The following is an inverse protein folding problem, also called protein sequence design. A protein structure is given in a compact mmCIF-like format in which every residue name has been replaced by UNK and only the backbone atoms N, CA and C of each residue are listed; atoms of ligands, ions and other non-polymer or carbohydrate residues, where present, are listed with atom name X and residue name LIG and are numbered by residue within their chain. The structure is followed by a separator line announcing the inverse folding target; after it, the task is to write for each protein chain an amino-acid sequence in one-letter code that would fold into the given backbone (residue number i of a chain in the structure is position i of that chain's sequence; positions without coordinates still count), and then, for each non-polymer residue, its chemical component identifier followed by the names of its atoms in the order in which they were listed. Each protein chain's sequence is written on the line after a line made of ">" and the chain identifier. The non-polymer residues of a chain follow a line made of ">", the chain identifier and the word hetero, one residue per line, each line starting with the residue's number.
data_IF_970776871092
#
_entry.id   IF_970776871092
#
_cell.length_a   1.000
_cell.length_b   1.000
_cell.length_c   1.000
_cell.angle_alpha   90.00
_cell.angle_beta   90.00
_cell.angle_gamma   90.00
#
_symmetry.space_group_name_H-M   'P 1'
#
loop_
_entity.id
_entity.type
_entity.pdbx_description
1 polymer ?
#
# COMPACT_ATOMS: atom_id res chain seq x y z
N UNK A 1 -4.23 -0.32 -60.85
CA UNK A 1 -4.64 0.29 -59.47
C UNK A 1 -5.25 -0.61 -58.90
N UNK A 2 -6.75 -0.59 -58.96
CA UNK A 2 -7.86 -1.00 -58.55
C UNK A 2 -8.15 -2.34 -57.50
N UNK A 3 -6.80 -3.18 -57.77
CA UNK A 3 -6.44 -4.29 -56.77
C UNK A 3 -5.23 -4.11 -55.82
N UNK A 4 -4.40 -3.25 -55.92
CA UNK A 4 -3.52 -2.52 -55.47
C UNK A 4 -4.10 -1.89 -54.71
N UNK A 5 -4.71 -0.89 -54.86
CA UNK A 5 -5.49 -0.03 -53.74
C UNK A 5 -6.54 -0.83 -52.86
N UNK A 6 -7.10 -1.95 -53.06
CA UNK A 6 -8.16 -3.07 -52.15
C UNK A 6 -6.96 -3.81 -50.84
N UNK A 7 -5.76 -3.89 -51.55
CA UNK A 7 -4.84 -4.62 -50.85
C UNK A 7 -4.01 -3.83 -49.76
N UNK A 8 -4.17 -2.31 -49.89
CA UNK A 8 -3.14 -1.43 -49.29
C UNK A 8 -4.57 -0.92 -48.34
N UNK A 9 -5.93 -0.65 -48.96
CA UNK A 9 -7.00 -0.60 -47.55
C UNK A 9 -7.13 -1.86 -46.89
N UNK A 10 -7.49 -3.23 -47.27
CA UNK A 10 -6.99 -4.02 -46.14
C UNK A 10 -6.57 -4.09 -45.23
N UNK A 11 -5.08 -3.79 -46.01
CA UNK A 11 -3.57 -4.00 -44.38
C UNK A 11 -3.51 -2.83 -43.71
N UNK A 12 -4.11 -1.45 -44.06
CA UNK A 12 -4.70 -0.38 -43.03
C UNK A 12 -5.98 -0.74 -42.28
N UNK A 13 -6.57 -1.58 -42.56
CA UNK A 13 -7.68 -1.49 -41.85
C UNK A 13 -7.05 -2.56 -40.49
N UNK A 14 -6.80 -4.17 -40.99
CA UNK A 14 -6.26 -4.92 -39.92
C UNK A 14 -5.48 -4.46 -39.01
N UNK A 15 -4.40 -3.19 -39.46
CA UNK A 15 -3.49 -2.91 -38.65
C UNK A 15 -3.70 -1.91 -37.51
N UNK A 16 -5.06 -1.09 -37.96
CA UNK A 16 -6.33 0.22 -37.21
C UNK A 16 -6.76 -1.33 -36.37
N UNK A 17 -7.22 -2.23 -36.74
CA UNK A 17 -8.05 -3.42 -36.15
C UNK A 17 -6.67 -4.00 -34.79
N UNK A 18 -6.14 -4.45 -35.02
CA UNK A 18 -4.64 -4.98 -34.39
C UNK A 18 -4.11 -4.29 -33.07
N UNK A 19 -3.99 -2.82 -33.44
CA UNK A 19 -3.83 -1.55 -32.64
C UNK A 19 -4.89 -1.23 -31.72
N UNK A 20 -5.77 -1.27 -32.20
CA UNK A 20 -7.52 -1.10 -30.88
C UNK A 20 -7.28 -2.23 -30.20
N UNK A 21 -7.03 -3.46 -30.80
CA UNK A 21 -7.34 -4.69 -30.53
C UNK A 21 -6.03 -4.91 -28.69
N UNK A 22 -4.89 -4.50 -29.14
CA UNK A 22 -3.72 -4.40 -27.91
C UNK A 22 -3.97 -3.26 -27.68
N UNK A 23 -4.44 -1.99 -27.57
CA UNK A 23 -4.80 -0.91 -26.56
C UNK A 23 -5.59 -1.35 -26.11
N UNK A 24 -6.91 -2.16 -26.01
CA UNK A 24 -8.15 -2.35 -25.44
C UNK A 24 -7.24 -3.59 -24.57
N UNK A 25 -6.71 -4.24 -24.71
CA UNK A 25 -6.04 -4.77 -23.80
C UNK A 25 -5.77 -4.24 -22.49
N UNK A 26 -6.38 -4.13 -21.40
CA UNK A 26 -6.62 -3.92 -20.09
C UNK A 26 -5.67 -4.95 -19.93
N UNK A 27 -4.88 -4.54 -18.98
CA UNK A 27 -3.96 -5.94 -17.86
C UNK A 27 -5.77 -5.98 -17.24
N UNK A 28 -5.74 -7.21 -17.47
CA UNK A 28 -6.46 -7.46 -15.88
C UNK A 28 -5.52 -7.45 -14.81
N UNK A 29 -5.75 -6.87 -13.93
CA UNK A 29 -5.42 -6.60 -12.65
C UNK A 29 -6.02 -7.80 -11.32
N UNK A 30 -5.17 -8.56 -11.22
CA UNK A 30 -5.43 -9.73 -10.34
C UNK A 30 -5.65 -8.71 -8.98
N UNK A 31 -6.90 -9.61 -8.47
CA UNK A 31 -7.24 -8.88 -7.25
C UNK A 31 -6.81 -9.67 -5.94
N UNK A 32 -6.57 -9.25 -4.66
CA UNK A 32 -6.43 -9.84 -3.60
C UNK A 32 -7.41 -10.45 -2.88
N UNK A 33 -7.53 -11.48 -3.05
CA UNK A 33 -8.54 -12.47 -2.13
C UNK A 33 -7.77 -13.20 -1.34
N UNK A 34 -8.37 -13.22 -0.16
CA UNK A 34 -8.00 -13.95 1.30
C UNK A 34 -8.37 -15.78 1.43
N UNK A 35 -6.72 -16.40 1.13
CA UNK A 35 -7.20 -17.71 1.34
C UNK A 35 -6.60 -18.45 2.85
N UNK A 36 -7.43 -19.06 3.02
CA UNK A 36 -6.68 -19.69 4.62
C UNK A 36 -5.31 -19.84 4.30
N UNK A 37 -4.74 -19.15 5.34
CA UNK A 37 -3.18 -19.56 5.47
C UNK A 37 -2.49 -21.09 5.70
N UNK A 38 -1.47 -21.13 4.93
CA UNK A 38 -0.64 -22.70 4.47
C UNK A 38 0.33 -22.74 5.86
N UNK A 39 0.61 -23.21 6.66
CA UNK A 39 1.25 -23.40 7.66
C UNK A 39 2.66 -24.00 7.05
N UNK A 40 2.70 -24.42 5.70
CA UNK A 40 3.58 -25.02 5.21
C UNK A 40 4.84 -24.04 4.09
N UNK A 41 4.08 -23.24 3.74
CA UNK A 41 4.27 -21.78 2.98
C UNK A 41 4.99 -20.68 3.86
N UNK A 42 6.32 -20.23 3.66
CA UNK A 42 6.67 -19.33 4.69
C UNK A 42 7.41 -18.74 3.36
N UNK A 43 7.60 -17.04 3.59
CA UNK A 43 8.21 -16.31 2.93
C UNK A 43 9.94 -16.52 3.88
N UNK A 44 10.75 -16.78 2.61
CA UNK A 44 11.96 -16.35 3.04
C UNK A 44 12.47 -15.46 3.32
N UNK A 45 12.38 -14.40 2.69
CA UNK A 45 12.91 -12.84 2.56
C UNK A 45 11.60 -12.15 1.98
N UNK A 46 11.08 -11.20 3.22
CA UNK A 46 9.99 -9.80 2.49
C UNK A 46 10.54 -8.31 3.03
N UNK A 47 10.97 -7.75 1.80
CA UNK A 47 11.31 -6.32 2.51
C UNK A 47 10.70 -5.09 1.98
N UNK A 48 11.05 -4.09 2.44
CA UNK A 48 11.24 -2.93 1.26
C UNK A 48 11.87 -1.92 2.22
N UNK A 49 12.24 -1.28 1.01
CA UNK A 49 13.76 -0.34 1.28
C UNK A 49 13.45 1.02 0.67
N UNK A 50 13.81 2.12 1.41
CA UNK A 50 13.72 3.67 1.23
C UNK A 50 15.34 4.17 0.80
N UNK A 51 15.70 4.27 0.17
CA UNK A 51 17.29 4.16 -0.59
C UNK A 51 17.22 5.81 -1.00
N UNK A 52 17.59 6.98 0.06
CA UNK A 52 17.71 8.35 0.09
C UNK A 52 19.19 8.57 -0.74
N UNK A 53 19.28 9.90 -1.82
CA UNK A 53 20.71 10.18 -2.68
C UNK A 53 20.86 12.02 -2.85
N UNK A 54 21.20 12.61 -2.15
CA UNK A 54 21.85 13.76 -2.53
C UNK A 54 21.98 14.19 -4.16
N UNK A 55 21.16 14.37 -4.71
CA UNK A 55 21.55 14.87 -5.87
C UNK A 55 21.99 16.59 -6.02
N UNK A 56 22.00 17.34 -5.05
CA UNK A 56 22.36 19.10 -4.99
C UNK A 56 22.05 19.34 -3.64
N UNK A 57 22.53 20.30 -3.30
CA UNK A 57 22.87 20.70 -1.95
C UNK A 57 21.27 20.88 -0.97
N UNK A 58 20.42 21.01 -1.30
CA UNK A 58 18.57 20.87 -0.96
C UNK A 58 17.75 20.02 -1.65
N UNK A 59 18.26 19.02 -2.94
CA UNK A 59 17.95 17.74 -3.26
C UNK A 59 18.16 16.89 -3.55
N UNK A 60 16.85 15.88 -3.68
CA UNK A 60 17.68 14.39 -3.21
C UNK A 60 16.73 13.59 -4.05
N UNK A 61 16.82 12.30 -4.15
CA UNK A 61 15.86 11.50 -5.21
C UNK A 61 15.96 10.17 -3.96
N UNK A 62 14.74 9.13 -3.98
CA UNK A 62 14.27 8.22 -2.69
C UNK A 62 13.91 7.49 -4.20
N UNK A 63 15.23 5.72 -3.75
CA UNK A 63 14.66 5.03 -4.59
C UNK A 63 13.96 4.21 -3.37
N UNK A 64 12.48 3.90 -3.67
CA UNK A 64 11.86 2.99 -2.97
C UNK A 64 11.99 1.43 -3.61
N UNK A 65 11.89 0.40 -2.81
CA UNK A 65 11.86 -0.94 -3.77
C UNK A 65 11.61 -1.81 -2.44
N UNK A 66 10.83 -2.59 -3.05
CA UNK A 66 10.47 -3.78 -2.44
C UNK A 66 10.98 -5.51 -3.21
N UNK A 67 10.94 -5.96 -2.30
CA UNK A 67 11.52 -7.98 -2.60
C UNK A 67 10.97 -8.37 -1.45
N UNK A 68 10.69 -9.42 -2.33
CA UNK A 68 10.25 -10.86 -1.65
C UNK A 68 10.48 -12.14 -2.19
N UNK A 69 10.52 -13.37 -0.99
CA UNK A 69 10.89 -14.94 -1.95
C UNK A 69 10.15 -15.57 -0.68
N UNK A 70 9.18 -16.73 -1.53
CA UNK A 70 8.66 -17.17 -0.58
C UNK A 70 9.62 -19.24 -1.07
N UNK A 71 9.62 -19.67 -0.38
CA UNK A 71 10.33 -20.98 -0.25
C UNK A 71 9.74 -21.80 -1.16
N UNK A 72 8.59 -21.72 -1.75
CA UNK A 72 8.26 -22.19 -3.29
C UNK A 72 7.29 -21.40 -4.28
N UNK A 73 7.68 -21.48 -5.85
CA UNK A 73 6.45 -20.81 -6.56
C UNK A 73 5.28 -21.12 -6.37
N UNK A 74 4.68 -19.64 -6.19
CA UNK A 74 3.25 -19.67 -6.13
C UNK A 74 2.44 -19.47 -7.14
N UNK A 75 0.98 -20.08 -7.46
CA UNK A 75 0.46 -19.90 -8.35
C UNK A 75 -0.03 -18.41 -8.85
N UNK A 76 0.04 -17.67 -7.53
CA UNK A 76 0.16 -16.06 -7.89
C UNK A 76 0.43 -15.48 -7.49
N UNK A 77 1.64 -14.67 -7.12
CA UNK A 77 2.73 -13.59 -6.16
C UNK A 77 2.12 -12.37 -6.58
N UNK A 78 1.89 -11.13 -5.37
CA UNK A 78 1.51 -10.21 -5.44
C UNK A 78 2.03 -9.23 -4.36
N UNK A 79 3.07 -7.88 -4.54
CA UNK A 79 3.34 -7.42 -3.17
C UNK A 79 2.52 -5.79 -3.58
N UNK A 80 2.23 -5.24 -2.68
CA UNK A 80 1.57 -4.02 -2.42
C UNK A 80 1.91 -3.40 -1.37
N UNK A 81 2.63 -1.89 -1.95
CA UNK A 81 3.19 -1.31 -1.00
C UNK A 81 2.62 -0.08 -1.01
N UNK A 82 2.30 0.98 0.29
CA UNK A 82 1.81 2.14 0.17
C UNK A 82 2.95 3.36 0.24
N UNK A 83 3.01 4.75 -0.20
CA UNK A 83 4.65 4.90 0.44
C UNK A 83 3.60 6.73 0.89
N UNK A 84 3.92 6.92 1.93
CA UNK A 84 3.75 7.95 2.47
C UNK A 84 4.79 8.92 2.52
N UNK A 85 4.05 9.94 2.66
CA UNK A 85 5.05 11.39 3.30
C UNK A 85 4.34 12.36 3.77
N UNK A 86 4.80 12.60 4.87
CA UNK A 86 4.10 13.39 6.15
C UNK A 86 2.60 13.32 6.44
N UNK A 87 2.51 12.05 6.23
CA UNK A 87 1.05 11.32 6.46
C UNK A 87 0.06 11.53 5.53
N UNK A 88 0.85 11.67 4.26
CA UNK A 88 -0.31 11.32 2.99
C UNK A 88 0.32 10.95 1.71
N UNK A 89 -0.22 10.09 1.23
CA UNK A 89 -0.13 8.87 0.24
C UNK A 89 0.79 9.77 -0.81
N UNK A 90 2.04 9.23 -1.16
CA UNK A 90 2.84 9.50 -2.30
C UNK A 90 2.87 8.99 -3.43
N UNK A 91 2.59 7.58 -3.02
CA UNK A 91 2.58 6.99 -4.11
C UNK A 91 2.10 5.52 -3.68
N UNK A 92 2.13 4.60 -4.63
CA UNK A 92 1.95 2.53 -4.38
C UNK A 92 2.44 2.28 -5.50
N UNK A 93 3.13 1.28 -5.25
CA UNK A 93 3.91 0.27 -5.89
C UNK A 93 2.84 -1.30 -5.62
N UNK A 94 2.54 -1.69 -6.47
CA UNK A 94 1.67 -2.99 -7.04
C UNK A 94 1.83 -3.83 -8.07
N UNK A 95 2.57 -5.00 -8.07
CA UNK A 95 2.90 -5.63 -9.31
C UNK A 95 2.78 -7.12 -8.80
N UNK A 96 2.35 -8.06 -9.85
CA UNK A 96 1.86 -9.79 -9.63
C UNK A 96 2.25 -10.33 -10.53
N UNK A 97 2.72 -11.62 -10.14
CA UNK A 97 3.37 -12.60 -11.20
C UNK A 97 3.12 -13.63 -11.00
N UNK A 98 2.57 -14.66 -11.82
CA UNK A 98 2.12 -16.60 -11.84
C UNK A 98 2.96 -16.93 -11.82
N UNK A 99 3.47 -17.93 -11.19
CA UNK A 99 4.02 -19.53 -11.16
C UNK A 99 5.88 -18.58 -10.71
N UNK A 100 5.98 -18.11 -10.15
CA UNK A 100 6.99 -17.17 -9.46
C UNK A 100 7.29 -17.66 -8.02
N UNK A 101 8.32 -17.51 -7.47
CA UNK A 101 9.44 -17.57 -5.80
C UNK A 101 9.79 -16.47 -5.56
N UNK A 102 9.86 -15.29 -6.82
CA UNK A 102 10.56 -14.44 -6.37
C UNK A 102 9.64 -12.93 -6.96
N UNK A 103 9.51 -11.71 -6.31
CA UNK A 103 8.86 -10.86 -6.81
C UNK A 103 9.86 -9.48 -6.32
N UNK A 104 9.85 -8.35 -7.31
CA UNK A 104 10.64 -7.51 -7.00
C UNK A 104 9.97 -6.13 -7.83
N UNK A 105 10.41 -4.97 -6.95
CA UNK A 105 9.57 -3.67 -7.82
C UNK A 105 10.13 -2.84 -7.31
N UNK A 106 10.51 -1.14 -7.93
CA UNK A 106 10.74 -0.33 -7.73
C UNK A 106 10.52 1.06 -7.93
N UNK A 107 10.81 2.31 -7.81
CA UNK A 107 10.39 3.48 -8.18
C UNK A 107 11.35 4.27 -7.82
N UNK A 108 11.30 5.26 -8.62
CA UNK A 108 12.46 6.83 -8.28
C UNK A 108 11.49 7.74 -8.22
N UNK A 109 11.61 8.81 -6.74
CA UNK A 109 11.21 10.45 -6.59
C UNK A 109 12.29 10.91 -6.42
N UNK A 110 12.24 12.55 -7.23
CA UNK A 110 12.89 13.36 -6.78
C UNK A 110 12.35 14.12 -5.67
N UNK A 111 13.04 14.74 -4.82
CA UNK A 111 12.38 15.49 -3.28
C UNK A 111 13.01 17.01 -2.92
N UNK A 112 12.85 17.86 -2.71
CA UNK A 112 13.32 19.05 -2.24
C UNK A 112 13.05 19.30 -0.81
N UNK A 113 12.08 19.11 0.01
CA UNK A 113 11.45 18.74 0.87
C UNK A 113 11.91 18.12 2.34
N UNK A 114 12.35 18.44 3.10
CA UNK A 114 12.65 17.99 4.68
C UNK A 114 10.77 16.47 4.92
N UNK A 115 11.39 15.66 5.17
CA UNK A 115 9.97 14.83 5.52
C UNK A 115 10.10 13.37 5.81
N UNK A 116 8.86 13.20 6.91
CA UNK A 116 9.00 11.79 7.18
C UNK A 116 8.45 11.13 6.06
N UNK A 117 8.88 9.63 6.11
CA UNK A 117 8.55 8.69 4.78
C UNK A 117 8.03 7.88 5.48
N UNK A 118 6.86 6.84 5.29
CA UNK A 118 6.58 5.62 5.99
C UNK A 118 6.16 4.84 4.58
N UNK A 119 6.73 4.02 4.54
CA UNK A 119 6.19 2.66 3.56
C UNK A 119 5.69 1.49 4.23
N UNK A 120 4.65 0.76 4.11
CA UNK A 120 3.72 -0.51 5.01
C UNK A 120 3.72 -1.34 3.06
N UNK A 121 4.24 -2.47 3.54
CA UNK A 121 4.24 -3.61 2.09
C UNK A 121 3.20 -4.57 3.07
N UNK A 122 2.32 -5.05 2.04
CA UNK A 122 1.73 -6.49 1.81
C UNK A 122 2.11 -7.12 1.23
N UNK A 123 2.47 -8.36 1.46
CA UNK A 123 3.82 -9.31 0.36
C UNK A 123 2.12 -10.43 0.38
N UNK A 124 1.99 -11.00 -0.73
CA UNK A 124 1.13 -12.18 -0.74
C UNK A 124 1.32 -13.13 -1.58
N UNK A 125 1.23 -14.31 -1.76
CA UNK A 125 1.07 -15.50 -2.47
C UNK A 125 -0.14 -15.88 -2.05
N UNK A 126 -0.42 -16.85 -3.27
CA UNK A 126 -1.79 -17.67 -3.81
C UNK A 126 -1.26 -19.13 -3.65
N UNK A 127 -1.41 -20.24 -3.55
CA UNK A 127 -1.04 -21.70 -3.77
C UNK A 127 -2.62 -22.79 -4.04
N UNK A 128 -2.16 -23.19 -5.06
CA UNK A 128 -3.28 -24.13 -5.33
C UNK A 128 -2.94 -25.81 -4.71
N UNK A 129 -3.06 -26.15 -3.63
CA UNK A 129 -2.27 -27.47 -3.79
C UNK A 129 -3.43 -28.82 -4.50
N UNK A 130 -4.67 -27.95 -5.02
CA UNK A 130 -5.15 -29.15 -5.63
C UNK A 130 -6.19 -28.52 -6.39
N UNK A 131 -6.94 -28.30 -7.49
CA UNK A 131 -7.84 -27.74 -8.52
C UNK A 131 -9.17 -27.80 -7.44
N UNK A 132 -9.37 -27.62 -6.03
CA UNK A 132 -10.64 -27.45 -5.24
C UNK A 132 -10.16 -27.15 -3.92
N UNK A 133 -8.40 -27.08 -3.45
CA UNK A 133 -8.59 -26.17 -2.46
C UNK A 133 -7.21 -25.34 -2.86
N UNK A 134 -7.71 -23.85 -2.26
CA UNK A 134 -6.97 -22.86 -2.35
C UNK A 134 -6.63 -22.12 -1.01
N UNK A 135 -5.32 -22.37 -0.71
CA UNK A 135 -4.45 -21.42 0.49
C UNK A 135 -3.43 -20.54 -0.19
N UNK A 136 -3.26 -19.59 0.93
CA UNK A 136 -2.25 -18.11 1.13
C UNK A 136 -0.90 -18.30 1.80
N UNK A 137 -0.28 -17.52 1.42
CA UNK A 137 0.92 -16.99 2.73
C UNK A 137 1.23 -15.21 2.53
N UNK A 138 1.40 -15.25 3.53
CA UNK A 138 1.44 -13.76 4.03
C UNK A 138 2.21 -12.93 4.58
N UNK A 139 2.90 -11.78 4.25
CA UNK A 139 4.00 -11.38 4.93
C UNK A 139 4.03 -9.20 4.99
N UNK A 140 4.13 -8.97 5.98
CA UNK A 140 4.40 -7.34 6.34
C UNK A 140 5.58 -6.81 6.40
N UNK A 141 6.25 -5.96 5.34
CA UNK A 141 6.97 -5.53 5.71
C UNK A 141 6.91 -4.03 6.27
N UNK A 142 8.21 -2.92 6.80
CA UNK A 142 7.94 -1.17 6.62
C UNK A 142 9.24 -0.72 6.76
N UNK A 143 9.17 0.52 6.49
CA UNK A 143 10.22 1.40 6.81
C UNK A 143 9.93 2.69 6.71
N UNK A 144 10.52 3.47 7.81
CA UNK A 144 10.46 4.55 8.27
C UNK A 144 12.11 5.67 7.76
N UNK A 145 10.95 6.28 7.31
CA UNK A 145 12.88 7.24 6.94
C UNK A 145 12.47 9.09 6.74
N UNK A 146 13.50 9.64 7.71
CA UNK A 146 13.34 10.74 8.10
C UNK A 146 14.78 11.68 6.96
N UNK A 147 14.07 12.81 6.25
CA UNK A 147 14.93 13.60 5.61
C UNK A 147 15.19 14.91 5.94
N UNK A 148 16.17 15.48 5.73
CA UNK A 148 16.38 16.91 6.01
C UNK A 148 17.31 17.53 5.42
N UNK A 149 16.66 18.55 4.73
CA UNK A 149 17.44 19.41 3.03
C UNK A 149 17.71 20.69 3.66
N UNK A 150 18.14 21.08 4.83
CA UNK A 150 18.95 22.28 5.66
C UNK A 150 19.45 22.12 6.98
N UNK A 151 20.73 22.45 7.02
CA UNK A 151 21.73 23.09 6.31
C UNK A 151 22.10 22.54 5.27
N UNK A 152 22.11 21.55 5.46
CA UNK A 152 22.91 19.95 4.41
C UNK A 152 21.74 19.21 4.11
N UNK A 153 21.62 18.15 2.70
CA UNK A 153 21.07 16.90 3.30
C UNK A 153 21.53 15.88 4.21
N UNK A 154 20.57 15.60 4.74
CA UNK A 154 21.00 14.29 5.63
C UNK A 154 19.44 13.86 5.78
N UNK A 155 20.08 11.82 5.87
CA UNK A 155 18.57 11.31 6.34
C UNK A 155 19.10 9.97 7.96
N UNK A 156 17.65 9.91 8.05
CA UNK A 156 18.32 8.64 9.21
C UNK A 156 16.54 8.21 9.65
N UNK A 157 17.24 6.81 9.68
CA UNK A 157 16.23 5.83 10.44
C UNK A 157 15.68 6.00 11.93
N UNK A 158 16.98 5.67 12.28
CA UNK A 158 16.76 6.26 13.88
C UNK A 158 17.98 7.71 14.37
N UNK A 159 17.62 8.60 15.21
CA UNK A 159 18.11 9.58 15.84
C UNK A 159 19.74 9.17 16.35
N UNK A 160 20.91 9.25 16.23
CA UNK A 160 22.11 9.52 16.74
C UNK A 160 22.39 10.91 17.42
N UNK A 161 21.74 11.77 17.17
CA UNK A 161 22.43 13.19 17.86
C UNK A 161 20.89 14.09 18.25
N UNK A 162 21.87 14.54 19.25
CA UNK A 162 20.21 15.92 19.73
C UNK A 162 19.34 16.66 18.84
N UNK A 163 20.58 17.06 17.20
CA UNK A 163 19.80 17.86 16.33
C UNK A 163 19.00 16.98 15.51
N UNK A 164 18.90 15.44 15.38
CA UNK A 164 18.12 14.85 14.87
C UNK A 164 17.34 14.22 16.15
N UNK A 165 17.33 14.03 16.78
CA UNK A 165 16.21 14.40 17.97
C UNK A 165 15.16 14.88 17.88
N UNK A 166 15.71 16.56 17.52
CA UNK A 166 15.05 17.82 17.31
C UNK A 166 14.09 17.72 16.42
N UNK A 167 14.91 17.40 14.80
CA UNK A 167 14.33 16.94 13.50
C UNK A 167 13.60 16.13 13.86
N UNK A 168 13.48 15.47 14.00
CA UNK A 168 12.37 14.03 14.18
C UNK A 168 11.29 14.50 14.74
N UNK A 169 11.47 15.04 15.98
CA UNK A 169 10.43 16.05 16.87
C UNK A 169 9.43 16.52 15.88
N UNK A 170 10.03 17.14 15.11
CA UNK A 170 9.00 18.38 14.22
C UNK A 170 8.31 17.62 13.58
N UNK A 171 9.00 16.75 13.12
CA UNK A 171 8.61 16.28 11.41
C UNK A 171 7.47 14.65 11.66
N UNK A 172 7.65 14.68 13.17
CA UNK A 172 6.34 14.03 13.89
C UNK A 172 5.22 14.35 14.09
N UNK A 173 5.98 15.68 14.88
CA UNK A 173 4.47 16.87 15.25
C UNK A 173 3.97 17.11 14.15
N UNK A 174 4.29 17.62 12.97
CA UNK A 174 3.89 18.01 11.43
C UNK A 174 2.89 16.37 11.16
N UNK A 175 3.48 15.49 11.11
CA UNK A 175 2.97 14.34 10.36
C UNK A 175 1.60 14.05 11.41
N UNK A 176 2.01 13.71 12.85
CA UNK A 176 1.02 13.43 13.82
C UNK A 176 -0.22 14.24 13.50
N UNK A 177 -0.24 15.60 13.55
CA UNK A 177 -1.11 16.68 13.23
C UNK A 177 -2.07 16.12 12.19
N UNK A 178 -1.25 15.87 10.82
CA UNK A 178 -1.80 15.83 9.60
C UNK A 178 -2.86 14.72 9.88
N UNK A 179 -2.30 13.63 10.05
CA UNK A 179 -3.19 12.22 10.96
C UNK A 179 -3.97 12.59 11.36
N UNK A 180 -3.99 13.10 12.38
CA UNK A 180 -5.23 13.37 13.36
C UNK A 180 -5.89 14.22 13.10
N UNK A 181 -6.04 15.30 12.54
CA UNK A 181 -7.00 15.96 11.52
C UNK A 181 -7.88 15.45 10.70
N UNK A 182 -7.20 14.69 10.03
CA UNK A 182 -7.75 13.58 8.76
C UNK A 182 -8.32 12.69 9.56
N UNK A 183 -8.18 11.91 10.65
CA UNK A 183 -9.14 11.03 11.37
C UNK A 183 -10.18 11.69 12.47
N UNK A 184 -9.89 13.17 12.80
CA UNK A 184 -11.10 13.90 13.58
C UNK A 184 -11.97 14.25 12.53
N UNK A 185 -12.00 14.48 11.57
CA UNK A 185 -13.02 14.85 10.27
C UNK A 185 -13.29 13.55 9.79
N UNK A 186 -13.10 12.64 9.77
CA UNK A 186 -13.84 11.38 9.51
C UNK A 186 -14.59 10.61 10.18
N UNK A 187 -14.49 10.80 11.83
CA UNK A 187 -14.82 10.43 12.81
C UNK A 187 -16.35 11.35 12.98
N UNK A 188 -15.55 12.71 12.93
CA UNK A 188 -17.25 13.22 13.26
C UNK A 188 -18.31 13.25 11.97
N UNK A 189 -17.24 12.69 10.54
CA UNK A 189 -17.97 12.83 9.38
C UNK A 189 -19.17 11.33 9.66
N UNK A 190 -18.43 10.64 9.77
CA UNK A 190 -19.28 9.09 10.17
C UNK A 190 -19.77 9.40 11.61
N UNK A 191 -19.94 10.08 12.76
CA UNK A 191 -20.37 9.98 13.97
C UNK A 191 -19.27 8.70 14.67
N UNK A 192 -18.37 8.58 14.74
CA UNK A 192 -17.59 7.30 15.47
C UNK A 192 -16.84 7.71 16.39
N UNK A 193 -17.52 7.29 17.80
CA UNK A 193 -16.64 7.40 19.13
C UNK A 193 -15.61 6.90 19.25
N UNK A 194 -14.43 7.56 18.92
CA UNK A 194 -13.18 7.46 18.79
C UNK A 194 -12.87 6.33 20.04
N UNK A 195 -13.17 6.52 21.04
CA UNK A 195 -12.90 6.31 22.64
C UNK A 195 -13.38 5.04 22.60
N UNK A 196 -14.16 4.16 22.39
CA UNK A 196 -14.99 2.76 21.57
C UNK A 196 -13.87 2.16 21.03
N UNK A 197 -12.94 2.25 20.42
CA UNK A 197 -11.82 1.94 19.65
C UNK A 197 -10.12 1.84 20.28
N UNK A 198 -9.92 0.68 19.68
CA UNK A 198 -8.01 0.93 19.62
C UNK A 198 -7.47 1.26 18.26
N UNK A 199 -6.94 2.47 18.27
CA UNK A 199 -6.64 3.10 17.38
C UNK A 199 -4.63 3.06 16.65
N UNK A 200 -4.48 2.61 15.77
CA UNK A 200 -3.02 1.94 15.15
C UNK A 200 -3.11 3.19 13.19
N UNK A 201 -2.20 3.36 13.23
CA UNK A 201 -1.77 3.67 11.51
C UNK A 201 -1.74 2.52 10.74
N UNK A 202 -1.72 2.07 9.95
CA UNK A 202 -1.74 0.71 8.77
C UNK A 202 -0.22 1.34 8.79
N UNK A 203 0.72 2.12 8.69
CA UNK A 203 1.82 2.19 8.40
C UNK A 203 2.56 1.37 9.87
N UNK A 204 1.88 1.07 11.04
CA UNK A 204 2.00 0.65 12.30
C UNK A 204 2.13 -1.03 12.57
N UNK A 205 1.06 -1.15 11.72
CA UNK A 205 0.14 -2.59 11.72
C UNK A 205 1.56 -3.79 11.42
N UNK A 206 2.60 -3.66 10.37
CA UNK A 206 3.92 -4.87 10.64
C UNK A 206 3.72 -4.76 12.41
N UNK A 207 4.52 -3.73 12.86
CA UNK A 207 5.14 -3.63 14.23
C UNK A 207 4.04 -3.84 15.22
N UNK A 208 2.93 -3.29 14.90
CA UNK A 208 1.85 -3.38 16.29
C UNK A 208 1.61 -4.75 16.43
N UNK A 209 0.91 -5.64 15.24
CA UNK A 209 -0.23 -6.70 14.65
C UNK A 209 -0.66 -6.99 15.80
N UNK A 210 0.78 -7.80 16.57
CA UNK A 210 0.43 -8.87 18.03
C UNK A 210 -0.33 -8.18 19.16
N UNK A 211 0.42 -7.13 19.33
CA UNK A 211 -0.34 -5.96 20.49
C UNK A 211 -1.84 -5.91 20.37
N UNK A 212 -2.33 -5.14 18.91
CA UNK A 212 -3.36 -4.69 18.70
C UNK A 212 -4.29 -5.78 18.46
N UNK A 213 -4.48 -6.48 17.73
CA UNK A 213 -4.75 -7.76 17.82
C UNK A 213 -4.71 -9.08 19.06
N UNK A 214 -4.54 -8.55 19.98
CA UNK A 214 -3.71 -9.84 21.60
C UNK A 214 -4.94 -10.53 21.50
N UNK A 215 -6.34 -9.88 21.66
CA UNK A 215 -7.48 -10.86 22.19
C UNK A 215 -7.94 -12.10 21.05
N UNK A 216 -6.89 -12.17 19.50
CA UNK A 216 -7.04 -13.11 18.64
C UNK A 216 -5.53 -14.07 19.21
N UNK A 217 -6.46 -15.74 18.46
CA UNK A 217 -5.26 -16.70 18.47
C UNK A 217 -4.59 -15.88 17.26
N UNK A 218 -3.55 -16.44 16.78
CA UNK A 218 -2.43 -16.49 15.50
C UNK A 218 -3.37 -16.49 14.13
N UNK A 219 -3.47 -17.79 13.83
CA UNK A 219 -4.35 -18.02 12.76
C UNK A 219 -5.08 -17.30 12.37
N UNK A 220 -6.37 -16.44 13.43
CA UNK A 220 -7.49 -15.45 13.58
C UNK A 220 -6.69 -14.02 12.94
N UNK A 221 -5.65 -13.79 13.89
CA UNK A 221 -4.75 -12.25 13.53
C UNK A 221 -4.48 -12.32 12.18
N UNK A 222 -4.04 -13.83 11.47
CA UNK A 222 -3.10 -13.54 10.02
C UNK A 222 -4.60 -13.15 9.13
N UNK A 223 -5.85 -13.93 9.59
CA UNK A 223 -7.16 -14.22 8.77
C UNK A 223 -7.99 -12.38 8.51
N UNK A 224 -7.52 -11.76 9.63
CA UNK A 224 -7.96 -10.45 10.19
C UNK A 224 -7.16 -9.25 8.97
N UNK A 225 -5.84 -9.78 9.20
CA UNK A 225 -4.87 -8.95 8.34
C UNK A 225 -5.18 -8.99 6.88
N UNK A 226 -5.05 -10.59 6.19
CA UNK A 226 -5.66 -11.06 5.19
C UNK A 226 -6.55 -10.47 4.47
N UNK A 227 -8.32 -10.04 5.24
CA UNK A 227 -9.06 -9.62 4.68
C UNK A 227 -8.82 -8.38 4.63
N UNK A 228 -8.19 -7.73 5.80
CA UNK A 228 -8.34 -6.11 5.64
C UNK A 228 -7.15 -5.65 4.65
N UNK A 229 -6.04 -6.28 4.23
CA UNK A 229 -5.44 -6.02 3.11
C UNK A 229 -6.26 -6.23 1.73
N UNK A 230 -7.30 -7.02 1.74
CA UNK A 230 -8.08 -7.23 0.61
C UNK A 230 -9.35 -6.31 -0.09
N UNK A 231 -9.61 -5.97 1.53
CA UNK A 231 -10.53 -4.74 1.47
C UNK A 231 -9.63 -3.47 1.06
N UNK A 232 -8.16 -3.55 1.13
CA UNK A 232 -7.85 -2.10 0.95
C UNK A 232 -7.50 -2.03 -0.19
N UNK A 233 -7.03 -3.28 -0.83
CA UNK A 233 -6.62 -3.47 -2.06
C UNK A 233 -7.47 -2.73 -3.26
N UNK A 234 -9.11 -3.17 -2.71
CA UNK A 234 -10.24 -2.67 -3.40
C UNK A 234 -10.67 -2.11 -3.54
N UNK A 235 -10.68 -1.51 -2.58
CA UNK A 235 -11.25 -0.09 -2.16
C UNK A 235 -10.49 1.27 -2.00
N UNK A 236 -9.19 1.24 -1.88
CA UNK A 236 -8.25 2.05 -1.67
C UNK A 236 -7.56 2.02 -3.08
N UNK A 237 -6.19 0.79 -2.84
CA UNK A 237 -5.24 0.96 -3.91
C UNK A 237 -5.58 0.83 -5.67
N UNK A 238 -7.08 0.04 -5.94
CA UNK A 238 -7.73 -0.13 -7.24
C UNK A 238 -8.58 1.40 -7.30
N UNK A 239 -7.93 2.31 -6.71
CA UNK A 239 -9.18 3.44 -6.93
C UNK A 239 -10.07 3.50 -5.50
N UNK A 240 -10.84 4.68 -5.15
CA UNK A 240 -11.62 5.02 -4.31
C UNK A 240 -13.15 5.51 -5.07
N UNK A 241 -13.94 4.67 -4.65
CA UNK A 241 -15.43 4.54 -5.24
C UNK A 241 -15.96 5.16 -4.69
N UNK A 242 -16.84 7.12 -4.97
CA UNK A 242 -17.01 7.94 -4.49
C UNK A 242 -18.82 7.31 -4.52
N UNK A 243 -19.61 8.07 -3.67
CA UNK A 243 -20.94 7.89 -3.74
C UNK A 243 -21.82 8.19 -5.12
N UNK A 244 -21.38 9.05 -5.68
CA UNK A 244 -21.45 9.43 -7.36
C UNK A 244 -21.27 8.56 -8.00
N UNK A 245 -20.12 7.47 -7.72
CA UNK A 245 -20.36 6.19 -8.44
C UNK A 245 -18.65 6.68 -9.31
N UNK A 246 -18.16 7.54 -9.57
CA UNK A 246 -16.77 8.14 -9.76
C UNK A 246 -15.74 7.36 -8.98
N UNK A 247 -14.63 6.87 -9.43
CA UNK A 247 -13.22 6.57 -9.17
C UNK A 247 -12.62 7.04 -8.98
N UNK A 248 -11.90 8.04 -7.78
CA UNK A 248 -10.67 8.62 -7.55
C UNK A 248 -9.34 8.12 -6.87
N UNK A 249 -8.26 8.61 -7.51
CA UNK A 249 -6.65 8.33 -6.74
C UNK A 249 -7.02 8.59 -5.35
N UNK A 250 -6.53 7.56 -4.73
CA UNK A 250 -6.10 7.59 -3.35
C UNK A 250 -5.14 8.76 -2.76
N UNK A 251 -4.19 8.98 -4.31
CA UNK A 251 -2.96 10.37 -4.09
C UNK A 251 -3.18 11.22 -3.38
N UNK A 252 -2.48 11.45 -2.05
CA UNK A 252 -2.90 12.39 -1.10
C UNK A 252 -3.65 12.48 -0.12
N UNK A 253 -4.40 11.24 -0.20
CA UNK A 253 -4.90 11.13 1.10
C UNK A 253 -4.22 10.77 2.62
N UNK A 254 -4.85 10.87 3.42
CA UNK A 254 -3.89 10.54 4.70
C UNK A 254 -3.77 9.13 4.95
N UNK A 255 -3.06 8.72 5.65
CA UNK A 255 -2.79 7.22 6.23
C UNK A 255 -4.11 6.52 7.17
N UNK A 256 -4.76 5.68 6.12
CA UNK A 256 -5.48 5.01 6.50
C UNK A 256 -5.12 4.57 8.33
N UNK A 257 -5.94 4.68 9.53
CA UNK A 257 -5.96 4.13 10.29
C UNK A 257 -6.97 3.16 10.94
N UNK A 258 -6.63 2.55 11.37
CA UNK A 258 -7.26 1.01 11.52
C UNK A 258 -7.88 0.78 13.46
N UNK A 259 -8.91 1.25 13.37
CA UNK A 259 -9.56 1.40 14.68
C UNK A 259 -10.37 -0.09 15.07
N UNK A 260 -10.23 -0.49 16.08
CA UNK A 260 -10.25 -2.06 16.61
C UNK A 260 -11.15 -1.62 17.10
N UNK A 261 -12.66 -2.15 17.67
CA UNK A 261 -13.79 -2.16 18.40
C UNK A 261 -13.16 -2.75 19.86
N UNK A 262 -13.26 -2.08 21.08
CA UNK A 262 -12.98 -2.84 22.11
C UNK A 262 -13.66 -3.75 22.39
N UNK A 263 -14.91 -4.29 21.96
CA UNK A 263 -15.93 -5.51 22.42
C UNK A 263 -15.37 -6.34 21.24
N UNK A 264 -14.08 -6.04 19.88
CA UNK A 264 -13.73 -6.89 19.53
C UNK A 264 -14.70 -7.33 18.19
N UNK A 265 -15.82 -6.63 18.16
CA UNK A 265 -17.02 -6.75 16.86
C UNK A 265 -16.43 -6.26 15.63
N UNK A 266 -16.00 -5.17 15.32
CA UNK A 266 -15.41 -4.81 14.23
C UNK A 266 -14.00 -4.06 14.13
N UNK A 267 -13.42 -3.83 12.56
CA UNK A 267 -12.58 -2.82 12.50
C UNK A 267 -12.91 -1.69 11.54
N UNK A 268 -12.99 -0.56 11.77
CA UNK A 268 -13.18 0.48 10.74
C UNK A 268 -11.98 1.17 10.65
N UNK A 269 -11.67 1.48 9.16
CA UNK A 269 -10.86 2.11 8.59
C UNK A 269 -11.05 3.28 8.09
N UNK A 270 -10.58 4.20 8.85
CA UNK A 270 -10.82 5.79 8.28
C UNK A 270 -9.68 6.77 7.97
N UNK A 271 -9.86 7.32 6.58
CA UNK A 271 -9.09 8.15 6.31
C UNK A 271 -9.36 9.49 5.46
N UNK A 272 -9.28 10.42 4.90
CA UNK A 272 -9.73 11.71 4.39
C UNK A 272 -8.77 11.35 2.79
N UNK A 273 -9.81 11.87 1.78
CA UNK A 273 -8.91 12.17 0.51
C UNK A 273 -7.96 13.67 0.47
N UNK A 274 -7.59 13.73 -0.66
CA UNK A 274 -6.59 15.06 -0.70
C UNK A 274 -7.07 16.06 -0.91
N UNK A 275 -8.72 16.18 -1.75
CA UNK A 275 -10.05 17.18 -1.19
C UNK A 275 -10.66 17.27 0.49
N UNK A 276 -9.78 16.34 1.07
CA UNK A 276 -10.66 16.85 2.01
C UNK A 276 -11.72 15.57 2.69
N UNK A 277 -12.41 14.57 0.98
CA UNK A 277 -13.62 13.82 1.69
C UNK A 277 -13.42 13.04 2.54
N UNK A 278 -13.93 12.75 3.62
CA UNK A 278 -14.07 11.51 4.52
C UNK A 278 -14.18 10.17 3.83
N UNK A 279 -13.73 9.01 4.14
CA UNK A 279 -13.94 7.58 3.64
C UNK A 279 -13.71 7.15 4.85
N UNK A 280 -14.76 5.89 5.19
CA UNK A 280 -14.91 4.81 6.18
C UNK A 280 -15.03 3.80 5.81
N UNK A 281 -14.10 2.55 5.50
CA UNK A 281 -14.52 1.28 5.62
C UNK A 281 -14.48 0.23 6.49
N UNK A 282 -15.46 -0.69 6.45
CA UNK A 282 -15.48 -1.63 7.22
C UNK A 282 -15.57 -3.10 7.54
N UNK A 283 -15.01 -3.88 8.61
CA UNK A 283 -14.75 -5.06 8.60
C UNK A 283 -15.61 -5.68 9.71
N UNK A 284 -16.62 -6.78 9.60
CA UNK A 284 -17.13 -7.31 10.79
C UNK A 284 -15.85 -8.72 11.07
N UNK A 285 -15.83 -9.17 12.28
CA UNK A 285 -14.97 -9.95 12.67
C UNK A 285 -15.33 -11.30 13.35
#
# INVERSE_FOLDING_TARGET
>A
MKVQLKYTVFLVLTTIFVILYLSNHKQTEETIIFFPIDSSLHFEHASTHLTPKGTGDSTYTITWRVDSSLDQPAYLRQDVSLLYKNGKLAGTLKNWRQNKQELSQKAKSKESESGRYEAVTFHYAEVHPSDTIFTSAQQLSKVKLYTVTTPVFQFFHRPLSEEQIQWKKTLDGLTDQTVRNGLEKAGQAFHVNLDQYKIISLTDLPSKKNQWLSAFPQFKREEIVGKLWEGLYKNYVLGIKKEDGSIVSPQGSTIPLLLMAKNQSEILVLFTLKDGTPIMLRQKL
#
